data_IF_538256369931
#
_entry.id   IF_538256369931
#
_cell.length_a   1.000
_cell.length_b   1.000
_cell.length_c   1.000
_cell.angle_alpha   90.00
_cell.angle_beta   90.00
_cell.angle_gamma   90.00
#
_symmetry.space_group_name_H-M   'P 1'
#
loop_
_entity.id
_entity.type
_entity.pdbx_description
1 polymer ?
#
# COMPACT_ATOMS: atom_id res chain seq x y z
N UNK A 1 3.58 -0.74 -23.23
CA UNK A 1 2.62 -0.22 -22.39
C UNK A 1 1.50 -0.21 -23.21
N UNK A 2 1.59 1.08 -23.86
CA UNK A 2 0.36 1.47 -24.70
C UNK A 2 0.16 0.10 -25.25
N UNK A 3 1.13 -0.08 -26.48
CA UNK A 3 0.72 -1.26 -27.11
C UNK A 3 -0.17 -2.33 -26.33
N UNK A 4 0.53 -3.00 -25.43
CA UNK A 4 0.12 -4.25 -24.61
C UNK A 4 -1.18 -3.57 -24.20
N UNK A 5 -1.67 -2.22 -23.60
CA UNK A 5 -2.81 -2.21 -23.06
C UNK A 5 -3.80 -2.22 -24.73
N UNK A 6 -3.48 -1.84 -25.65
CA UNK A 6 -4.19 -1.99 -26.88
C UNK A 6 -4.83 -2.94 -26.94
N UNK A 7 -3.45 -4.12 -27.06
CA UNK A 7 -3.68 -5.48 -27.63
C UNK A 7 -4.75 -5.71 -26.24
N UNK A 8 -4.66 -6.18 -25.13
CA UNK A 8 -5.69 -6.76 -24.06
C UNK A 8 -7.32 -5.99 -24.32
N UNK A 9 -7.55 -5.11 -24.46
CA UNK A 9 -8.34 -3.92 -24.64
C UNK A 9 -9.07 -4.17 -25.74
N UNK A 10 -8.37 -4.66 -27.28
CA UNK A 10 -8.98 -4.72 -28.33
C UNK A 10 -9.50 -6.62 -28.14
N UNK A 11 -8.80 -7.29 -27.28
CA UNK A 11 -9.48 -9.16 -27.18
C UNK A 11 -9.92 -8.56 -26.07
N UNK A 12 -10.54 -7.70 -25.54
CA UNK A 12 -11.55 -7.96 -24.23
C UNK A 12 -10.26 -8.71 -23.16
N UNK A 13 -9.63 -9.21 -23.11
CA UNK A 13 -8.69 -10.20 -22.47
C UNK A 13 -8.20 -9.96 -20.81
N UNK A 14 -8.88 -8.46 -20.47
CA UNK A 14 -8.19 -8.04 -18.90
C UNK A 14 -8.80 -8.88 -17.93
N UNK A 15 -9.76 -9.50 -17.67
CA UNK A 15 -10.16 -10.61 -16.65
C UNK A 15 -8.95 -12.17 -16.63
N UNK A 16 -8.08 -12.57 -17.77
CA UNK A 16 -7.31 -13.29 -17.78
C UNK A 16 -6.00 -12.93 -17.17
N UNK A 17 -5.90 -11.57 -17.96
CA UNK A 17 -4.66 -11.08 -17.24
C UNK A 17 -4.75 -10.65 -15.61
N UNK A 18 -5.96 -10.38 -15.32
CA UNK A 18 -5.94 -10.36 -13.73
C UNK A 18 -6.00 -11.85 -12.90
N UNK A 19 -6.50 -12.64 -13.15
CA UNK A 19 -6.78 -13.77 -12.94
C UNK A 19 -5.03 -14.82 -13.06
N UNK A 20 -4.16 -14.41 -13.69
CA UNK A 20 -3.16 -14.47 -13.97
C UNK A 20 -1.81 -13.69 -13.08
N UNK A 21 -2.44 -13.17 -12.67
CA UNK A 21 -1.60 -11.88 -12.01
C UNK A 21 -2.06 -12.60 -10.50
N UNK A 22 -3.21 -13.18 -9.89
CA UNK A 22 -3.69 -13.77 -8.81
C UNK A 22 -3.03 -14.78 -8.16
N UNK A 23 -2.90 -15.90 -9.78
CA UNK A 23 -1.97 -17.22 -9.86
C UNK A 23 -0.58 -16.60 -9.59
N UNK A 24 0.32 -16.01 -9.94
CA UNK A 24 0.89 -15.49 -9.29
C UNK A 24 1.62 -15.13 -8.08
N UNK A 25 0.49 -14.30 -7.20
CA UNK A 25 0.86 -13.65 -6.23
C UNK A 25 1.22 -14.81 -5.04
N UNK A 26 2.50 -13.99 -4.28
CA UNK A 26 2.63 -14.60 -3.25
C UNK A 26 1.85 -15.06 -2.09
N UNK A 27 1.72 -16.13 -1.80
CA UNK A 27 1.38 -16.50 -0.76
C UNK A 27 2.39 -16.71 0.50
N UNK A 28 1.84 -15.83 1.52
CA UNK A 28 2.70 -15.41 2.51
C UNK A 28 2.24 -15.55 4.49
N UNK A 29 2.70 -16.04 5.45
CA UNK A 29 2.20 -15.83 6.31
C UNK A 29 1.38 -15.07 7.24
N UNK A 30 0.29 -14.99 7.67
CA UNK A 30 -0.32 -14.03 8.35
C UNK A 30 -0.81 -14.37 9.60
N UNK A 31 0.35 -15.25 10.34
CA UNK A 31 -0.41 -15.73 11.55
C UNK A 31 -0.64 -15.08 12.72
N UNK A 32 0.28 -14.09 12.98
CA UNK A 32 -0.47 -13.01 13.72
C UNK A 32 -1.64 -11.98 13.82
N UNK A 33 -2.23 -12.20 12.61
CA UNK A 33 -3.52 -11.42 11.93
C UNK A 33 -4.79 -12.49 12.49
N UNK A 34 -4.33 -13.92 12.18
CA UNK A 34 -5.23 -14.82 12.67
C UNK A 34 -5.81 -15.08 14.01
N UNK A 35 -4.68 -14.86 15.12
CA UNK A 35 -4.76 -15.39 16.55
C UNK A 35 -6.18 -14.59 17.02
N UNK A 36 -6.82 -15.40 17.92
CA UNK A 36 -8.59 -15.40 18.19
C UNK A 36 -8.34 -13.90 19.10
N UNK A 37 -7.48 -12.94 19.87
CA UNK A 37 -7.42 -11.68 20.48
C UNK A 37 -7.04 -10.85 19.34
N UNK A 38 -6.91 -11.30 18.06
CA UNK A 38 -6.57 -10.09 16.69
C UNK A 38 -8.16 -9.93 16.01
N UNK A 39 -9.08 -10.96 16.27
CA UNK A 39 -10.43 -11.31 15.09
C UNK A 39 -10.99 -9.88 15.48
N UNK A 40 -10.98 -9.22 15.92
CA UNK A 40 -12.21 -7.81 16.31
C UNK A 40 -11.05 -6.78 16.12
N UNK A 41 -9.88 -6.51 15.31
CA UNK A 41 -9.13 -5.67 14.87
C UNK A 41 -9.13 -5.78 13.49
N UNK A 42 -9.54 -7.31 12.90
CA UNK A 42 -9.77 -7.15 11.77
C UNK A 42 -11.21 -6.93 10.74
N UNK A 43 -11.32 -5.83 10.14
CA UNK A 43 -12.38 -5.44 9.80
C UNK A 43 -12.58 -6.57 8.38
N UNK A 44 -12.44 -7.59 7.69
CA UNK A 44 -12.43 -8.55 6.93
C UNK A 44 -11.86 -9.81 7.33
N UNK A 45 -12.49 -10.91 7.16
CA UNK A 45 -11.46 -12.32 7.85
C UNK A 45 -10.77 -12.79 6.45
N UNK A 46 -10.73 -12.37 5.40
CA UNK A 46 -10.12 -12.64 4.51
C UNK A 46 -9.00 -11.57 3.54
N UNK A 47 -9.29 -10.40 4.74
CA UNK A 47 -8.01 -9.67 4.30
C UNK A 47 -7.36 -9.24 5.56
N UNK A 48 -5.78 -10.01 5.70
CA UNK A 48 -5.40 -9.31 6.56
C UNK A 48 -3.35 -9.46 6.69
N UNK A 49 -2.43 -8.23 6.94
CA UNK A 49 -1.26 -8.24 6.28
C UNK A 49 -0.52 -9.32 6.42
N UNK A 50 0.19 -9.40 6.22
CA UNK A 50 1.85 -10.40 6.12
C UNK A 50 2.77 -10.59 7.22
N UNK A 51 3.33 -11.38 7.93
CA UNK A 51 3.83 -11.62 9.48
C UNK A 51 4.94 -10.64 9.28
N UNK A 52 5.35 -10.16 8.10
CA UNK A 52 7.16 -9.99 8.33
C UNK A 52 6.92 -8.32 6.85
N UNK A 53 5.97 -7.97 6.70
CA UNK A 53 5.34 -6.30 6.66
C UNK A 53 4.72 -5.51 7.36
N UNK A 54 3.99 -6.19 8.41
CA UNK A 54 2.85 -5.67 8.92
C UNK A 54 3.32 -4.43 10.24
N UNK A 55 2.56 -3.48 10.22
CA UNK A 55 3.18 -2.46 11.23
C UNK A 55 2.98 -3.21 12.62
N UNK A 56 4.18 -2.83 13.16
CA UNK A 56 3.77 -3.23 14.83
C UNK A 56 3.61 -1.45 15.53
N UNK A 57 2.81 -1.81 16.63
CA UNK A 57 2.22 -0.92 17.44
C UNK A 57 3.08 -0.53 18.57
N UNK A 58 3.48 0.67 19.20
CA UNK A 58 4.42 0.42 20.39
C UNK A 58 4.11 0.54 21.69
N UNK A 59 2.87 1.28 21.85
CA UNK A 59 1.92 1.57 23.22
C UNK A 59 1.15 0.02 23.21
N UNK A 60 0.58 -0.05 25.08
CA UNK A 60 0.02 -1.42 25.15
C UNK A 60 0.71 -2.61 25.12
N UNK A 61 -0.08 -3.59 25.40
CA UNK A 61 0.23 -5.25 25.21
C UNK A 61 0.10 -6.12 23.85
N UNK A 62 -0.61 -5.39 23.50
CA UNK A 62 -0.98 -5.61 21.87
C UNK A 62 -0.74 -5.13 20.42
N UNK A 63 0.53 -5.43 20.11
CA UNK A 63 1.30 -4.97 18.90
C UNK A 63 0.69 -4.77 17.41
N UNK A 64 -0.47 -5.19 17.66
CA UNK A 64 -1.33 -5.68 16.56
C UNK A 64 -2.19 -4.68 15.72
N UNK A 65 -1.90 -4.39 14.43
CA UNK A 65 -3.33 -3.50 13.92
C UNK A 65 -2.57 -3.87 11.79
N UNK A 66 -3.79 -3.69 11.46
CA UNK A 66 -4.05 -4.40 10.50
C UNK A 66 -3.40 -3.17 9.10
N UNK A 67 -2.34 -3.22 8.87
CA UNK A 67 -1.66 -2.58 8.16
C UNK A 67 -0.38 -3.23 7.74
N UNK A 68 0.11 -2.91 6.50
CA UNK A 68 1.18 -2.98 5.64
C UNK A 68 2.45 -2.41 5.21
N UNK A 69 3.55 -2.22 5.62
CA UNK A 69 4.78 -1.14 5.02
C UNK A 69 5.01 -1.96 3.80
N UNK A 70 4.81 -1.69 2.70
CA UNK A 70 5.06 -2.04 1.31
C UNK A 70 6.64 -0.94 0.92
N UNK A 71 7.64 -1.15 0.56
CA UNK A 71 8.49 -0.47 0.38
C UNK A 71 9.28 -1.22 -0.95
N UNK A 72 9.44 0.35 -1.83
CA UNK A 72 9.97 0.27 -3.30
C UNK A 72 11.07 0.41 -3.30
N UNK A 73 11.90 -0.43 -3.72
CA UNK A 73 13.15 0.05 -2.88
C UNK A 73 13.78 1.11 -4.15
N UNK A 74 13.86 0.71 -5.62
CA UNK A 74 14.22 0.75 -6.91
C UNK A 74 13.54 2.28 -6.85
N UNK A 75 12.10 2.32 -6.34
CA UNK A 75 11.65 3.87 -6.61
C UNK A 75 12.12 4.69 -5.22
N UNK A 76 12.65 4.48 -4.48
CA UNK A 76 12.58 5.20 -2.84
C UNK A 76 11.23 5.29 -2.39
N UNK A 77 10.54 4.85 -2.23
CA UNK A 77 9.16 5.03 -2.34
C UNK A 77 8.50 4.21 -0.94
N UNK A 78 7.98 4.52 0.53
CA UNK A 78 7.21 3.57 0.91
C UNK A 78 6.06 4.15 1.18
N UNK A 79 4.68 3.05 1.47
CA UNK A 79 3.44 3.43 1.70
C UNK A 79 3.17 2.10 2.97
N UNK A 80 2.21 3.16 3.81
CA UNK A 80 1.98 2.11 4.47
C UNK A 80 -0.08 1.99 4.04
N UNK A 81 -0.30 0.90 3.85
CA UNK A 81 -1.89 0.46 3.29
C UNK A 81 -2.14 0.13 4.48
N UNK A 82 -3.83 0.35 4.82
CA UNK A 82 -4.30 -0.40 6.28
C UNK A 82 -5.95 -0.34 5.93
N UNK A 83 -6.78 -0.97 6.23
CA UNK A 83 -7.68 -0.77 5.96
C UNK A 83 -8.56 0.52 7.02
N UNK A 84 -9.81 1.03 7.00
CA UNK A 84 -10.55 1.52 7.02
C UNK A 84 -10.96 1.54 8.53
N UNK A 85 -10.56 2.14 9.74
CA UNK A 85 -10.02 2.02 11.47
C UNK A 85 -11.95 1.90 11.43
N UNK A 86 -11.42 0.63 12.37
CA UNK A 86 -12.77 0.36 12.95
C UNK A 86 -13.55 1.10 14.17
N UNK A 87 -14.36 1.26 14.65
CA UNK A 87 -14.49 2.34 15.67
C UNK A 87 -14.11 1.74 16.99
N UNK A 88 -13.54 0.57 17.55
CA UNK A 88 -12.13 0.11 18.39
C UNK A 88 -10.87 0.21 17.98
N UNK A 89 -10.49 0.71 16.79
CA UNK A 89 -8.93 0.84 16.46
C UNK A 89 -8.95 2.27 15.77
N UNK A 90 -9.35 3.00 15.86
CA UNK A 90 -9.64 4.54 15.39
C UNK A 90 -7.87 5.20 16.57
N UNK A 91 -7.68 5.05 17.76
CA UNK A 91 -6.52 5.68 18.08
C UNK A 91 -5.66 4.39 18.07
N UNK A 92 -5.35 3.06 18.05
CA UNK A 92 -4.35 2.51 16.95
C UNK A 92 -3.68 3.30 15.87
N UNK A 93 -4.90 3.87 15.38
CA UNK A 93 -4.70 3.91 13.75
C UNK A 93 -3.99 5.13 14.22
N UNK A 94 -3.94 6.38 14.89
CA UNK A 94 -3.70 7.66 14.85
C UNK A 94 -2.57 7.20 15.88
N UNK A 95 -2.15 6.22 16.95
CA UNK A 95 -0.68 5.61 16.78
C UNK A 95 0.39 5.05 16.13
N UNK A 96 -0.52 4.57 15.39
CA UNK A 96 0.75 4.42 13.98
C UNK A 96 0.87 5.36 13.44
N UNK A 97 0.30 6.37 13.01
CA UNK A 97 0.54 7.93 11.96
C UNK A 97 1.40 8.38 13.01
N UNK A 98 1.58 8.27 14.35
CA UNK A 98 2.44 9.15 15.02
C UNK A 98 4.05 8.54 15.21
N UNK A 99 3.86 6.75 15.42
CA UNK A 99 4.92 6.07 15.61
C UNK A 99 5.71 6.22 14.17
N UNK A 100 4.90 5.93 13.33
CA UNK A 100 5.46 5.91 11.84
C UNK A 100 5.85 7.45 11.38
N UNK A 101 5.61 8.51 12.05
CA UNK A 101 5.79 9.93 11.59
C UNK A 101 5.44 9.93 10.40
N UNK A 102 4.18 9.69 10.12
CA UNK A 102 3.67 9.99 8.77
C UNK A 102 3.24 11.54 8.83
N UNK A 103 3.48 12.12 7.58
CA UNK A 103 2.67 13.67 7.46
C UNK A 103 1.43 13.62 6.58
N UNK A 104 0.93 12.38 6.01
CA UNK A 104 0.20 12.83 5.22
C UNK A 104 -1.08 11.15 5.15
N UNK A 105 -1.95 11.16 4.73
CA UNK A 105 -2.87 10.26 5.32
C UNK A 105 -4.31 10.44 4.14
N UNK A 106 -4.06 9.29 2.99
CA UNK A 106 -4.77 8.84 1.92
C UNK A 106 -6.21 8.00 1.60
N UNK A 107 -7.58 8.84 1.97
CA UNK A 107 -8.14 8.23 2.16
C UNK A 107 -9.69 8.02 0.68
N UNK A 108 -9.67 6.87 0.22
CA UNK A 108 -10.07 6.51 -0.52
C UNK A 108 -11.59 6.21 -0.70
N UNK A 109 -12.60 6.13 0.15
CA UNK A 109 -13.97 5.75 0.72
C UNK A 109 -14.51 6.78 1.34
N UNK A 110 -15.90 6.54 0.92
CA UNK A 110 -16.59 7.58 1.83
C UNK A 110 -16.98 6.47 3.41
N UNK A 111 -17.32 7.02 4.22
CA UNK A 111 -17.37 6.18 5.40
C UNK A 111 -19.06 5.18 5.48
N UNK A 112 -19.71 5.72 4.65
CA UNK A 112 -20.89 4.75 4.32
C UNK A 112 -20.97 4.99 2.51
N UNK A 113 -20.83 3.13 2.41
CA UNK A 113 -20.90 3.64 0.95
C UNK A 113 -22.25 2.26 0.78
N UNK A 114 -22.63 2.42 -0.30
CA UNK A 114 -24.23 1.64 -1.08
C UNK A 114 -24.64 0.91 0.66
N UNK A 115 -25.40 1.96 1.61
CA UNK A 115 -26.04 1.84 2.93
C UNK A 115 -25.26 0.68 3.90
N UNK A 116 -23.72 0.73 3.68
CA UNK A 116 -22.98 0.37 5.03
C UNK A 116 -21.78 0.72 5.03
N UNK A 117 -21.32 0.66 6.72
CA UNK A 117 -20.51 1.11 7.21
C UNK A 117 -19.12 0.65 6.68
N UNK A 118 -18.26 1.14 5.41
CA UNK A 118 -17.20 0.89 5.16
C UNK A 118 -15.98 1.63 5.73
N UNK A 119 -15.79 2.37 6.94
CA UNK A 119 -14.90 2.93 7.61
C UNK A 119 -15.44 3.79 8.93
N UNK A 120 -14.98 3.89 10.17
CA UNK A 120 -15.09 4.53 11.25
C UNK A 120 -15.39 6.11 10.85
N UNK A 121 -15.88 6.73 11.32
CA UNK A 121 -15.36 8.39 11.45
C UNK A 121 -14.45 7.99 12.50
N UNK A 122 -13.27 8.76 11.88
CA UNK A 122 -11.73 8.39 12.39
C UNK A 122 -10.77 9.69 13.03
N UNK A 123 -11.76 11.07 11.85
CA UNK A 123 -11.59 12.12 12.35
C UNK A 123 -12.25 13.19 12.55
N UNK A 124 -12.52 14.31 13.26
CA UNK A 124 -13.08 15.26 13.78
C UNK A 124 -14.22 15.67 12.75
N UNK A 125 -15.64 16.27 12.86
CA UNK A 125 -16.31 16.63 11.74
C UNK A 125 -15.97 18.06 12.45
N UNK A 126 -16.76 19.01 11.47
CA UNK A 126 -16.96 20.95 11.84
C UNK A 126 -17.14 20.60 12.94
N UNK A 127 -18.27 20.36 12.94
CA UNK A 127 -19.51 20.51 14.21
C UNK A 127 -18.20 20.28 15.84
N UNK A 128 -17.95 19.13 15.66
CA UNK A 128 -16.67 18.43 17.06
C UNK A 128 -15.45 19.44 17.09
N UNK A 129 -14.89 19.48 15.58
CA UNK A 129 -13.58 20.24 15.72
C UNK A 129 -12.37 19.34 16.79
N UNK A 130 -12.52 18.83 17.47
CA UNK A 130 -11.44 17.87 17.88
C UNK A 130 -12.33 16.18 18.44
N UNK A 131 -11.28 15.46 18.97
CA UNK A 131 -11.53 13.73 19.01
C UNK A 131 -10.40 13.68 19.84
N UNK A 132 -11.00 12.60 20.72
CA UNK A 132 -10.22 12.47 21.88
C UNK A 132 -9.83 10.76 21.90
N UNK A 133 -8.68 9.62 21.96
CA UNK A 133 -8.83 8.39 21.64
C UNK A 133 -8.14 8.29 23.12
N UNK A 134 -8.56 7.94 24.21
CA UNK A 134 -8.26 7.82 25.61
C UNK A 134 -7.33 6.32 25.36
N UNK A 135 -7.80 5.53 24.94
CA UNK A 135 -6.70 4.13 24.38
C UNK A 135 -5.33 4.41 24.40
N UNK A 136 -4.81 5.28 23.49
CA UNK A 136 -3.77 5.91 23.08
C UNK A 136 -3.31 7.33 23.25
N UNK A 137 -4.38 7.70 24.27
CA UNK A 137 -3.49 9.63 24.61
C UNK A 137 -3.79 10.30 23.49
N UNK A 138 -3.73 10.26 22.07
CA UNK A 138 -4.31 11.19 21.36
C UNK A 138 -5.06 11.86 21.24
N UNK A 139 -4.66 12.95 21.02
CA UNK A 139 -6.31 14.16 20.37
C UNK A 139 -5.54 14.71 19.25
N UNK A 140 -6.88 15.09 18.56
CA UNK A 140 -6.91 15.10 16.90
C UNK A 140 -8.00 16.04 16.92
N UNK A 141 -7.42 17.77 16.20
CA UNK A 141 -7.95 18.78 16.07
C UNK A 141 -8.26 19.07 14.36
N UNK A 142 -8.95 19.30 14.03
CA UNK A 142 -9.96 19.68 12.77
C UNK A 142 -8.97 21.08 12.48
N UNK A 143 -7.89 21.91 12.05
CA UNK A 143 -7.64 22.80 11.81
C UNK A 143 -8.08 23.96 10.69
N UNK A 144 -8.27 23.58 9.95
CA UNK A 144 -8.58 24.05 8.10
C UNK A 144 -9.51 22.10 7.12
N UNK A 145 -10.55 22.36 6.33
CA UNK A 145 -11.03 21.85 5.40
C UNK A 145 -11.26 22.53 4.12
N UNK A 146 -10.57 22.63 3.17
CA UNK A 146 -10.57 22.55 1.72
C UNK A 146 -11.62 21.34 0.67
N UNK A 147 -12.94 21.88 0.73
CA UNK A 147 -14.23 20.42 0.15
C UNK A 147 -13.86 21.03 -1.60
N UNK A 148 -13.70 20.68 -2.74
CA UNK A 148 -13.29 20.43 -3.69
C UNK A 148 -15.04 19.35 -4.38
N UNK A 149 -14.87 19.22 -5.54
CA UNK A 149 -16.02 18.65 -5.75
C UNK A 149 -16.11 16.96 -6.01
N UNK A 150 -15.00 16.45 -6.07
CA UNK A 150 -14.88 15.05 -5.83
C UNK A 150 -13.52 14.72 -4.82
N UNK A 151 -13.00 15.64 -4.02
CA UNK A 151 -11.54 15.23 -2.86
C UNK A 151 -12.15 16.75 -1.77
N UNK A 152 -11.50 16.10 -0.52
CA UNK A 152 -11.14 17.22 0.15
C UNK A 152 -10.44 16.89 0.99
N UNK A 153 -9.77 17.79 1.41
CA UNK A 153 -8.13 18.25 1.82
C UNK A 153 -8.70 18.50 2.95
N UNK A 154 -8.28 18.48 4.02
CA UNK A 154 -8.03 18.93 5.94
C UNK A 154 -6.39 18.93 6.15
N UNK A 155 -6.72 20.17 7.06
CA UNK A 155 -5.33 20.29 7.82
C UNK A 155 -5.73 19.83 9.45
N UNK A 156 -5.47 18.33 10.11
CA UNK A 156 -5.26 18.41 10.96
C UNK A 156 -4.14 18.54 12.34
N UNK A 157 -4.40 18.42 13.55
CA UNK A 157 -3.04 18.82 14.42
C UNK A 157 -3.68 17.19 15.01
N UNK A 158 -2.66 16.50 14.99
CA UNK A 158 -2.42 15.33 16.06
C UNK A 158 -1.61 15.53 17.36
N UNK A 159 -1.51 15.74 18.26
CA UNK A 159 -1.33 15.91 19.54
C UNK A 159 -1.37 14.58 20.63
N UNK A 160 0.16 14.32 20.50
CA UNK A 160 0.45 13.09 22.20
C UNK A 160 0.33 13.85 23.04
N UNK A 161 -0.82 13.35 23.96
CA UNK A 161 -1.30 13.85 25.13
C UNK A 161 -0.42 13.95 26.13
N UNK A 162 0.27 12.37 26.21
CA UNK A 162 1.35 12.13 27.03
C UNK A 162 2.96 12.78 27.28
N UNK A 163 3.08 13.46 25.78
CA UNK A 163 4.31 14.09 25.10
C UNK A 163 3.79 15.99 25.16
N UNK A 164 2.87 16.07 25.26
CA UNK A 164 2.55 17.26 24.20
C UNK A 164 2.72 18.11 23.25
N UNK A 165 3.54 17.12 23.15
CA UNK A 165 3.93 16.98 21.07
C UNK A 165 3.01 16.72 20.37
N UNK A 166 2.88 17.97 19.21
CA UNK A 166 1.92 18.12 18.25
C UNK A 166 2.51 18.08 17.02
N UNK A 167 1.83 17.19 15.82
CA UNK A 167 2.34 17.20 14.23
C UNK A 167 0.94 17.64 13.48
N UNK A 168 1.28 18.20 12.60
CA UNK A 168 0.09 18.79 11.58
C UNK A 168 0.64 17.35 10.69
N UNK A 169 -1.18 16.92 10.40
CA UNK A 169 -1.16 15.84 9.33
C UNK A 169 -2.03 16.51 8.71
N UNK A 170 -1.68 16.44 7.21
CA UNK A 170 -2.44 16.11 5.60
C UNK A 170 -3.27 14.93 5.76
N UNK A 171 -4.73 15.46 5.54
CA UNK A 171 -5.99 14.34 5.24
C UNK A 171 -6.49 14.56 3.85
N UNK A 172 -6.04 13.99 2.57
CA UNK A 172 -6.73 13.89 1.88
C UNK A 172 -7.66 12.67 1.49
N UNK A 173 -9.19 13.18 1.08
CA UNK A 173 -9.62 12.19 1.04
C UNK A 173 -10.72 12.59 -0.20
N UNK A 174 -10.20 11.14 -1.12
CA UNK A 174 -11.08 11.39 -2.48
C UNK A 174 -12.50 10.42 -2.18
N UNK A 175 -13.44 11.45 -2.60
CA UNK A 175 -15.53 11.28 -1.84
C UNK A 175 -15.90 10.39 -3.29
N UNK A 176 -15.64 10.43 -4.62
CA UNK A 176 -16.65 10.28 -5.51
C UNK A 176 -15.87 8.70 -5.99
N UNK A 177 -14.76 8.33 -5.56
CA UNK A 177 -14.50 6.67 -5.99
C UNK A 177 -15.84 5.51 -5.69
N UNK A 178 -15.98 5.19 -6.27
CA UNK A 178 -17.51 4.15 -6.14
C UNK A 178 -16.48 2.58 -5.74
N UNK A 179 -17.04 1.89 -4.57
CA UNK A 179 -16.16 0.65 -4.12
C UNK A 179 -16.24 -0.31 -5.61
N UNK A 180 -15.50 -1.44 -5.76
CA UNK A 180 -15.16 -2.06 -6.53
C UNK A 180 -15.68 -1.46 -7.64
N UNK A 181 -15.67 -0.04 -8.30
CA UNK A 181 -14.95 0.43 -9.92
C UNK A 181 -14.05 1.39 -9.64
N UNK A 182 -14.13 2.36 -10.73
CA UNK A 182 -12.92 2.50 -11.03
C UNK A 182 -13.48 4.42 -10.55
N UNK A 183 -12.36 5.46 -10.41
CA UNK A 183 -13.00 6.92 -10.74
C UNK A 183 -13.12 7.13 -12.15
N UNK A 184 -14.02 7.51 -12.38
CA UNK A 184 -14.87 8.36 -14.03
C UNK A 184 -13.82 8.74 -14.75
N UNK A 185 -12.70 9.27 -14.54
CA UNK A 185 -11.94 9.62 -15.44
C UNK A 185 -10.40 9.32 -14.43
N UNK A 186 -9.01 8.98 -15.67
CA UNK A 186 -7.64 9.47 -15.27
C UNK A 186 -7.31 10.37 -14.62
N UNK A 187 -8.26 11.83 -15.32
CA UNK A 187 -7.76 12.92 -15.20
C UNK A 187 -7.66 13.48 -13.40
N UNK A 188 -9.57 13.11 -13.09
CA UNK A 188 -9.84 13.35 -11.67
C UNK A 188 -8.97 12.49 -10.83
N UNK A 189 -8.21 11.46 -10.84
CA UNK A 189 -7.42 10.73 -10.32
C UNK A 189 -5.97 11.11 -10.50
N UNK A 190 -5.46 11.72 -11.40
CA UNK A 190 -4.08 12.42 -11.81
C UNK A 190 -4.15 13.16 -11.07
N UNK A 191 -4.82 14.22 -10.91
CA UNK A 191 -5.28 15.63 -10.83
C UNK A 191 -5.05 15.36 -8.86
N UNK A 192 -5.86 14.74 -8.44
CA UNK A 192 -5.61 14.03 -6.67
C UNK A 192 -4.86 13.70 -6.32
N UNK A 193 -3.63 12.68 -7.70
CA UNK A 193 -1.92 12.25 -7.16
C UNK A 193 -1.15 13.06 -7.12
N UNK A 194 -1.30 14.13 -7.87
CA UNK A 194 -0.06 15.18 -7.87
C UNK A 194 -0.14 16.46 -6.78
N UNK A 195 -2.12 16.37 -6.32
CA UNK A 195 -2.17 17.21 -5.29
C UNK A 195 -1.41 16.97 -3.88
N UNK A 196 -1.25 15.04 -4.22
CA UNK A 196 -0.81 14.28 -3.45
C UNK A 196 0.61 14.23 -3.01
N UNK A 197 1.02 14.51 -4.05
CA UNK A 197 2.80 14.79 -4.42
C UNK A 197 3.22 16.31 -4.26
N UNK A 198 2.52 16.92 -4.75
CA UNK A 198 2.87 18.62 -4.58
C UNK A 198 2.88 19.18 -3.19
N UNK A 199 2.48 17.77 -1.90
CA UNK A 199 1.78 18.61 -0.58
C UNK A 199 3.29 18.21 0.37
N UNK A 200 4.12 17.35 -0.89
CA UNK A 200 5.66 16.24 -0.04
C UNK A 200 4.98 15.60 0.88
N UNK A 201 4.04 15.28 1.12
CA UNK A 201 4.07 14.17 1.66
C UNK A 201 4.23 12.70 1.75
N UNK A 202 4.84 12.31 -0.04
CA UNK A 202 5.13 11.33 -0.06
C UNK A 202 6.66 11.36 -0.90
N UNK A 203 7.68 12.66 0.19
CA UNK A 203 8.47 12.44 -0.02
C UNK A 203 9.01 11.44 0.67
N UNK A 204 10.82 11.55 0.22
CA UNK A 204 11.66 10.35 1.39
C UNK A 204 12.15 11.00 2.60
N UNK A 205 12.02 12.48 3.10
CA UNK A 205 12.60 12.62 4.07
C UNK A 205 11.20 12.52 5.37
N UNK A 206 10.39 12.30 4.47
CA UNK A 206 9.09 12.20 5.33
C UNK A 206 8.93 10.50 6.13
N UNK A 207 8.17 10.15 6.78
CA UNK A 207 7.61 8.78 7.38
C UNK A 207 6.40 8.66 6.05
N UNK A 208 6.47 7.06 5.74
CA UNK A 208 5.81 7.04 4.85
C UNK A 208 3.79 7.46 5.16
N UNK A 209 3.66 7.55 3.58
CA UNK A 209 2.17 7.69 3.73
C UNK A 209 1.64 6.58 4.10
N UNK A 210 0.60 7.17 4.90
CA UNK A 210 -0.79 6.12 5.04
C UNK A 210 -2.13 5.89 3.88
N UNK A 211 -2.29 5.00 3.40
CA UNK A 211 -3.33 4.85 2.31
C UNK A 211 -4.04 4.00 3.07
N UNK A 212 -5.54 4.16 2.85
CA UNK A 212 -6.66 3.21 3.28
C UNK A 212 -7.71 3.13 2.31
N UNK A 213 -8.40 2.49 2.14
CA UNK A 213 -9.78 2.47 1.64
C UNK A 213 -11.03 1.60 2.30
N UNK A 214 -11.62 0.91 2.39
CA UNK A 214 -12.59 0.13 3.51
C UNK A 214 -11.40 -1.02 3.61
N UNK A 215 -11.01 -1.67 3.00
CA UNK A 215 -9.94 -3.34 2.83
C UNK A 215 -8.62 -2.71 3.12
N UNK A 216 -8.14 -1.69 2.41
CA UNK A 216 -7.05 -0.87 2.22
C UNK A 216 -6.04 -1.95 1.43
N UNK A 217 -6.86 -2.53 -0.25
CA UNK A 217 -6.42 -3.51 -0.88
C UNK A 217 -6.32 -3.20 -2.32
N UNK A 218 -7.87 -3.04 -2.86
CA UNK A 218 -8.02 -2.38 -4.20
C UNK A 218 -7.74 -1.52 -4.62
N UNK A 219 -8.38 -0.16 -3.96
CA UNK A 219 -8.53 1.32 -4.62
C UNK A 219 -6.77 1.71 -3.74
N UNK A 220 -6.65 1.36 -2.85
CA UNK A 220 -5.16 1.97 -2.32
C UNK A 220 -3.96 0.71 -2.67
N UNK A 221 -4.46 -0.13 -3.90
CA UNK A 221 -3.77 -1.26 -4.54
C UNK A 221 -3.58 -0.15 -5.76
N UNK A 222 -4.61 0.48 -6.30
CA UNK A 222 -4.52 1.36 -7.68
C UNK A 222 -3.42 2.49 -7.81
N UNK A 223 -3.74 3.22 -6.05
CA UNK A 223 -3.49 4.37 -5.98
C UNK A 223 -1.60 4.32 -5.90
N UNK A 224 -1.30 3.41 -5.05
CA UNK A 224 0.15 3.36 -5.52
C UNK A 224 1.15 2.20 -6.52
N UNK A 225 -0.21 1.79 -6.98
CA UNK A 225 0.59 0.91 -8.17
C UNK A 225 0.95 2.24 -9.20
N UNK A 226 0.13 3.19 -9.73
CA UNK A 226 0.05 4.20 -10.53
C UNK A 226 1.27 5.11 -10.14
N UNK A 227 1.23 5.60 -8.60
CA UNK A 227 2.33 6.84 -8.02
C UNK A 227 3.54 5.66 -8.32
N UNK A 228 3.89 4.26 -8.06
CA UNK A 228 5.05 3.78 -8.30
C UNK A 228 5.43 3.96 -9.76
N UNK A 229 4.62 3.17 -10.65
CA UNK A 229 5.14 3.26 -11.54
C UNK A 229 5.82 4.68 -12.67
N UNK A 230 4.51 5.66 -12.11
CA UNK A 230 5.14 7.32 -12.49
C UNK A 230 6.49 7.20 -12.27
N UNK A 231 6.92 7.04 -10.95
CA UNK A 231 8.06 7.24 -10.55
C UNK A 231 8.99 6.77 -10.87
N UNK A 232 9.04 5.20 -11.05
CA UNK A 232 10.39 4.31 -11.83
C UNK A 232 10.01 5.23 -13.15
N UNK A 233 9.05 5.46 -13.87
CA UNK A 233 9.44 5.85 -15.51
C UNK A 233 9.78 7.40 -15.28
N UNK A 234 10.36 8.07 -14.30
CA UNK A 234 10.71 9.31 -14.17
C UNK A 234 12.07 8.74 -14.16
N UNK A 235 12.51 8.17 -12.93
CA UNK A 235 13.63 7.40 -12.33
C UNK A 235 14.38 6.78 -13.04
N UNK A 236 13.95 6.14 -14.36
CA UNK A 236 14.68 5.55 -15.25
C UNK A 236 14.87 6.28 -16.43
N UNK A 237 14.12 7.64 -17.04
CA UNK A 237 14.02 8.33 -18.37
C UNK A 237 13.36 7.48 -19.65
N UNK A 238 12.80 6.61 -19.09
CA UNK A 238 12.34 5.22 -20.24
C UNK A 238 10.77 4.75 -19.70
N UNK A 239 9.83 5.48 -19.77
CA UNK A 239 8.45 5.09 -19.92
C UNK A 239 8.25 3.70 -20.26
N UNK A 240 9.15 3.06 -21.31
CA UNK A 240 8.87 1.81 -21.99
C UNK A 240 9.38 0.64 -20.79
N UNK A 241 10.62 1.15 -20.29
CA UNK A 241 11.26 0.27 -19.62
C UNK A 241 10.14 -0.23 -18.13
N UNK A 242 9.01 -0.17 -17.56
CA UNK A 242 8.17 0.15 -16.73
C UNK A 242 7.11 -1.43 -16.89
N UNK A 243 7.11 -1.65 -16.74
CA UNK A 243 5.84 -3.16 -16.89
C UNK A 243 5.42 -3.35 -15.24
N UNK A 244 3.70 -2.79 -15.87
CA UNK A 244 3.17 -2.71 -14.59
C UNK A 244 2.74 -3.92 -13.68
N UNK A 245 2.50 -4.95 -14.31
CA UNK A 245 2.23 -6.09 -13.97
C UNK A 245 3.42 -7.03 -12.97
N UNK A 246 5.07 -6.53 -13.06
CA UNK A 246 5.91 -7.04 -12.05
C UNK A 246 5.83 -5.91 -10.92
N UNK A 247 5.39 -4.36 -11.43
CA UNK A 247 5.64 -3.41 -10.11
C UNK A 247 3.89 -4.38 -9.08
N UNK A 248 3.09 -4.50 -9.90
CA UNK A 248 2.07 -4.72 -8.72
C UNK A 248 2.20 -5.85 -8.33
N UNK A 249 3.06 -7.12 -8.95
CA UNK A 249 3.70 -8.64 -8.28
C UNK A 249 4.65 -8.03 -7.03
N UNK A 250 5.41 -7.28 -7.61
CA UNK A 250 6.46 -6.70 -6.28
C UNK A 250 5.79 -6.38 -4.75
N UNK A 251 4.24 -5.47 -5.24
CA UNK A 251 4.05 -4.58 -4.17
C UNK A 251 3.13 -5.82 -3.50
N UNK A 252 2.37 -6.97 -4.04
CA UNK A 252 1.75 -8.26 -3.33
C UNK A 252 2.26 -8.98 -2.70
N UNK A 253 4.18 -8.68 -2.79
CA UNK A 253 4.57 -9.22 -1.83
C UNK A 253 4.82 -8.61 -0.57
N UNK A 254 4.26 -7.59 -0.17
CA UNK A 254 4.01 -6.57 0.86
C UNK A 254 2.74 -6.83 1.26
N UNK A 255 1.54 -7.08 0.69
CA UNK A 255 0.32 -6.76 1.39
C UNK A 255 -0.52 -7.68 -0.13
N UNK A 256 -1.68 -8.81 0.57
CA UNK A 256 -2.30 -9.26 -0.03
C UNK A 256 -3.42 -8.62 -1.14
N UNK A 257 -3.83 -9.00 -2.77
CA UNK A 257 -5.32 -8.80 -2.86
C UNK A 257 -4.64 -7.25 -3.28
N UNK A 258 -4.31 -6.94 -3.69
CA UNK A 258 -4.29 -5.09 -4.34
C UNK A 258 -4.16 -5.14 -5.60
N UNK A 259 -5.38 -4.23 -5.91
CA UNK A 259 -6.09 -4.07 -7.20
C UNK A 259 -7.07 -5.33 -7.00
N UNK A 260 -8.50 -5.31 -6.85
CA UNK A 260 -9.38 -5.91 -6.37
C UNK A 260 -10.16 -6.77 -7.80
N UNK A 261 -10.03 -6.05 -9.01
CA UNK A 261 -11.04 -5.91 -9.93
C UNK A 261 -9.81 -6.20 -11.40
N UNK A 262 -10.15 -6.63 -12.32
CA UNK A 262 -10.06 -6.36 -13.94
C UNK A 262 -9.82 -4.64 -13.99
N UNK A 263 -11.32 -4.00 -14.05
CA UNK A 263 -11.56 -2.73 -14.47
C UNK A 263 -10.30 -1.86 -13.46
N UNK A 264 -9.94 -2.28 -12.09
CA UNK A 264 -9.06 -1.40 -11.56
C UNK A 264 -7.95 -1.65 -12.03
N UNK A 265 -6.86 -2.99 -12.90
CA UNK A 265 -6.33 -3.39 -13.30
C UNK A 265 -5.92 -2.21 -14.62
N UNK A 266 -7.31 -2.18 -15.06
CA UNK A 266 -7.43 -1.62 -16.78
C UNK A 266 -7.09 -0.16 -16.46
N UNK A 267 -8.17 0.10 -15.51
CA UNK A 267 -7.82 1.72 -14.98
C UNK A 267 -6.27 2.19 -14.83
N UNK A 268 -5.54 1.15 -13.78
CA UNK A 268 -4.26 1.56 -13.46
C UNK A 268 -3.25 1.82 -14.67
N UNK A 269 -3.41 1.45 -16.01
CA UNK A 269 -2.49 1.02 -16.81
C UNK A 269 -3.23 2.56 -17.47
N UNK A 270 -4.61 2.85 -17.79
CA UNK A 270 -5.18 4.18 -18.44
C UNK A 270 -4.12 5.51 -17.54
N UNK A 271 -4.37 5.41 -16.57
CA UNK A 271 -3.75 6.45 -15.76
C UNK A 271 -2.47 6.69 -15.56
N UNK A 272 -1.66 5.55 -15.74
CA UNK A 272 -0.28 5.29 -16.24
C UNK A 272 0.16 5.65 -17.56
N UNK A 273 -0.31 5.19 -18.31
CA UNK A 273 -0.34 5.90 -19.79
C UNK A 273 -0.74 7.28 -19.70
N UNK A 274 -1.54 8.06 -19.52
CA UNK A 274 -1.52 9.23 -18.91
C UNK A 274 -1.22 10.22 -18.50
N UNK A 275 -1.06 9.35 -17.26
CA UNK A 275 0.62 10.13 -16.14
C UNK A 275 1.53 10.39 -16.93
N UNK A 276 1.87 9.14 -17.82
CA UNK A 276 3.80 9.57 -18.43
C UNK A 276 3.68 10.55 -19.44
N UNK A 277 2.66 11.39 -19.89
CA UNK A 277 2.86 12.38 -20.96
C UNK A 277 3.71 13.64 -20.53
N UNK A 278 2.66 13.28 -18.52
CA UNK A 278 3.28 14.76 -18.09
C UNK A 278 4.57 14.79 -17.59
N UNK A 279 5.00 13.56 -17.31
CA UNK A 279 6.06 13.28 -16.81
C UNK A 279 7.23 13.38 -18.12
N UNK A 280 7.19 12.87 -19.27
CA UNK A 280 7.50 13.82 -20.62
C UNK A 280 7.72 14.99 -20.82
N UNK A 281 7.30 15.90 -20.32
CA UNK A 281 7.91 17.17 -20.31
C UNK A 281 6.49 18.02 -20.86
N UNK A 282 5.13 17.27 -20.92
CA UNK A 282 4.12 18.29 -21.06
C UNK A 282 3.28 18.72 -19.61
N UNK A 283 3.96 19.63 -19.36
CA UNK A 283 3.46 20.08 -17.79
C UNK A 283 1.98 20.79 -18.32
N UNK A 284 1.76 21.24 -19.73
CA UNK A 284 0.10 22.08 -19.57
C UNK A 284 -0.49 20.87 -19.60
N UNK A 285 -0.25 19.43 -19.66
CA UNK A 285 -1.36 18.73 -19.29
C UNK A 285 -1.85 18.40 -17.52
N UNK A 286 -1.08 18.88 -16.44
CA UNK A 286 -1.67 19.25 -15.29
C UNK A 286 -2.74 19.97 -15.31
N UNK A 287 -2.45 21.27 -15.86
CA UNK A 287 -3.63 22.03 -15.59
C UNK A 287 -4.61 21.82 -16.85
N UNK A 288 -4.60 21.43 -17.91
CA UNK A 288 -5.80 20.51 -18.29
C UNK A 288 -6.74 19.61 -17.57
N UNK A 289 -5.71 19.04 -16.70
CA UNK A 289 -6.90 17.65 -15.86
C UNK A 289 -7.54 18.29 -15.07
N UNK A 290 -6.44 19.35 -14.23
CA UNK A 290 -7.73 20.52 -13.61
C UNK A 290 -8.68 20.46 -13.61
N UNK A 291 -8.69 21.62 -14.95
CA UNK A 291 -9.91 21.68 -15.71
C UNK A 291 -10.90 21.04 -16.33
N UNK A 292 -10.61 19.56 -16.55
CA UNK A 292 -10.86 18.28 -17.43
C UNK A 292 -11.93 17.64 -15.82
N UNK A 293 -11.23 17.84 -14.65
CA UNK A 293 -11.21 17.15 -13.32
C UNK A 293 -13.13 17.87 -12.84
N UNK A 294 -12.74 18.86 -13.17
CA UNK A 294 -14.44 19.93 -12.83
C UNK A 294 -13.78 20.22 -11.09
N UNK A 295 -12.54 20.27 -10.58
CA UNK A 295 -12.82 20.45 -9.34
C UNK A 295 -13.43 21.23 -8.38
N UNK A 296 -13.63 22.40 -9.04
CA UNK A 296 -14.06 23.88 -8.56
C UNK A 296 -16.06 23.72 -8.77
N UNK A 297 -16.00 22.53 -8.87
CA UNK A 297 -17.63 22.77 -9.07
C UNK A 297 -18.15 22.08 -7.92
N UNK A 298 -19.78 22.37 -7.42
CA UNK A 298 -20.21 21.91 -6.35
C UNK A 298 -19.89 20.90 -6.01
N UNK A 299 -19.54 20.16 -4.70
CA UNK A 299 -19.15 18.86 -4.54
C UNK A 299 -20.95 18.01 -4.51
N UNK A 300 -21.05 16.75 -4.74
CA UNK A 300 -22.23 16.18 -5.18
C UNK A 300 -23.02 16.02 -3.89
N UNK A 301 -24.47 15.94 -3.52
CA UNK A 301 -24.76 15.85 -2.29
C UNK A 301 -25.49 14.85 -2.12
N UNK A 302 -24.37 13.83 -0.95
CA UNK A 302 -24.46 12.58 -0.19
C UNK A 302 -25.83 12.92 0.58
N UNK A 303 -26.67 12.95 0.60
CA UNK A 303 -27.90 12.60 1.39
C UNK A 303 -27.65 11.59 2.53
N UNK A 304 -27.26 12.24 3.80
CA UNK A 304 -27.30 10.54 4.76
C UNK A 304 -27.96 9.82 4.89
N UNK A 305 -27.93 8.99 5.40
CA UNK A 305 -29.18 7.57 5.37
C UNK A 305 -30.27 8.42 6.90
N UNK A 306 -31.58 8.31 6.78
CA UNK A 306 -32.09 8.55 7.43
C UNK A 306 -31.84 8.22 9.22
N UNK A 307 -31.50 9.34 9.96
CA UNK A 307 -31.03 8.75 11.68
C UNK A 307 -32.26 7.77 11.79
N UNK A 308 -32.11 6.46 12.79
CA UNK A 308 -32.63 5.53 13.58
C UNK A 308 -33.80 6.40 14.28
N UNK A 309 -34.64 6.05 13.87
CA UNK A 309 -35.99 6.17 14.74
C UNK A 309 -35.70 6.01 16.27
N UNK A 310 -36.75 6.43 16.71
CA UNK A 310 -36.45 5.94 18.15
C UNK A 310 -37.05 5.09 19.03
N UNK A 311 -36.53 4.33 19.37
CA UNK A 311 -37.48 2.78 19.63
C UNK A 311 -38.83 3.28 20.38
N UNK A 312 -39.87 2.97 20.40
CA UNK A 312 -41.08 3.17 19.98
C UNK A 312 -41.09 2.25 21.48
N UNK A 313 -42.11 3.14 22.59
CA UNK A 313 -42.17 2.56 23.55
C UNK A 313 -42.81 0.38 23.54
N UNK A 314 -42.64 -0.08 24.11
CA UNK A 314 -43.36 -1.38 24.00
C UNK A 314 -44.91 -1.47 24.23
N UNK A 315 -45.14 -1.76 23.29
CA UNK A 315 -46.77 -2.81 22.70
C UNK A 315 -47.35 -3.52 23.52
N UNK A 316 -47.69 -3.67 24.83
CA UNK A 316 -48.52 -5.05 24.73
C UNK A 316 -49.93 -5.14 24.57
N UNK A 317 -49.13 -6.38 23.55
CA UNK A 317 -50.45 -6.90 22.69
C UNK A 317 -50.16 -8.49 22.33
N UNK A 318 -51.26 -9.77 22.01
CA UNK A 318 -50.87 -10.61 22.39
C UNK A 318 -50.42 -11.03 20.60
N UNK A 319 -49.23 -12.49 20.92
CA UNK A 319 -48.44 -13.20 19.97
C UNK A 319 -49.28 -13.76 18.57
N UNK A 320 -48.87 -13.46 17.34
CA UNK A 320 -48.40 -14.30 16.44
C UNK A 320 -47.70 -14.32 15.19
N UNK A 321 -47.01 -15.08 15.18
CA UNK A 321 -45.85 -15.26 14.37
C UNK A 321 -45.88 -16.27 13.66
N UNK A 322 -45.50 -16.36 12.09
CA UNK A 322 -44.58 -17.37 11.82
C UNK A 322 -43.48 -16.95 11.32
N UNK A 323 -42.13 -17.56 11.21
CA UNK A 323 -40.98 -17.35 11.17
C UNK A 323 -40.62 -17.99 9.86
N UNK A 324 -39.75 -17.25 8.85
CA UNK A 324 -39.24 -17.43 8.02
C UNK A 324 -38.02 -17.14 7.67
N UNK A 325 -36.68 -17.79 7.12
CA UNK A 325 -35.24 -17.33 7.27
C UNK A 325 -34.60 -17.41 8.43
N UNK A 326 -33.46 -18.52 8.32
CA UNK A 326 -32.39 -18.32 9.40
C UNK A 326 -31.22 -17.01 9.52
N UNK A 327 -31.88 -16.42 10.83
CA UNK A 327 -30.29 -15.37 10.93
C UNK A 327 -28.47 -15.23 10.87
N UNK A 328 -27.91 -14.87 9.70
CA UNK A 328 -26.77 -14.57 9.65
C UNK A 328 -26.48 -13.56 11.63
N UNK A 329 -25.78 -14.31 12.02
CA UNK A 329 -24.92 -13.48 12.90
C UNK A 329 -24.10 -12.49 12.77
N UNK A 330 -24.79 -11.20 12.78
CA UNK A 330 -24.47 -9.58 12.85
C UNK A 330 -24.50 -9.23 13.76
N UNK A 331 -22.94 -9.72 14.83
CA UNK A 331 -22.94 -8.94 15.90
C UNK A 331 -23.18 -7.24 16.53
N UNK A 332 -24.12 -6.94 16.23
CA UNK A 332 -24.85 -5.70 16.85
C UNK A 332 -24.37 -5.63 18.14
N UNK A 333 -23.38 -4.88 18.74
CA UNK A 333 -23.38 -4.39 19.92
C UNK A 333 -23.93 -3.09 19.84
N UNK A 334 -25.24 -3.41 21.03
CA UNK A 334 -25.59 -2.17 21.35
C UNK A 334 -24.86 -0.87 22.55
N UNK A 335 -24.91 0.29 22.10
CA UNK A 335 -24.38 1.36 22.95
C UNK A 335 -25.34 1.29 24.08
N UNK A 336 -24.81 0.67 25.46
CA UNK A 336 -24.99 1.10 26.64
C UNK A 336 -24.15 1.31 27.78
N UNK A 337 -23.91 2.84 27.54
CA UNK A 337 -23.17 3.47 29.08
C UNK A 337 -23.80 3.08 30.20
N UNK A 338 -22.83 1.97 30.59
CA UNK A 338 -22.42 1.38 32.37
C UNK A 338 -21.29 2.48 32.57
N UNK A 339 -20.78 3.32 33.36
CA UNK A 339 -20.55 4.01 34.61
C UNK A 339 -20.08 2.81 35.26
N UNK A 340 -18.78 2.31 35.28
CA UNK A 340 -18.56 1.65 36.61
C UNK A 340 -17.01 1.40 36.58
N UNK A 341 -16.55 2.42 37.39
CA UNK A 341 -15.64 2.04 38.10
C UNK A 341 -14.12 1.49 38.04
N UNK A 342 -12.56 2.10 37.53
CA UNK A 342 -11.81 1.60 36.99
C UNK A 342 -10.97 0.45 37.35
N UNK A 343 -10.27 -0.25 36.75
CA UNK A 343 -8.88 -0.94 37.18
C UNK A 343 -7.90 -0.45 36.72
N UNK A 344 -6.77 -0.31 37.91
CA UNK A 344 -5.61 -0.80 37.26
C UNK A 344 -4.22 -0.17 35.92
N UNK A 345 -3.31 0.88 35.88
CA UNK A 345 -2.50 1.26 35.01
C UNK A 345 -1.90 0.01 34.21
N UNK A 346 -1.28 0.21 32.79
CA UNK A 346 -0.51 -0.47 31.95
C UNK A 346 0.60 -0.23 32.15
N UNK A 347 1.82 -1.21 32.53
CA UNK A 347 3.38 -0.91 32.51
C UNK A 347 3.81 -1.12 31.91
N UNK A 348 4.13 0.43 31.62
CA UNK A 348 5.28 0.70 30.97
C UNK A 348 6.91 -0.15 30.33
N UNK A 349 6.33 -0.65 29.06
CA UNK A 349 8.02 -1.12 28.54
C UNK A 349 8.89 0.26 28.65
N UNK A 350 9.89 0.39 29.71
CA UNK A 350 11.30 1.17 29.84
C UNK A 350 12.27 0.73 29.06
N UNK A 351 12.94 1.09 27.88
CA UNK A 351 14.00 0.94 27.12
C UNK A 351 14.87 1.76 27.77
N UNK A 352 15.78 1.13 28.67
CA UNK A 352 16.92 2.22 29.07
C UNK A 352 17.95 2.83 27.98
N UNK A 353 18.17 4.46 28.39
CA UNK A 353 18.87 5.07 26.98
C UNK A 353 19.99 5.37 28.18
N UNK A 354 21.13 5.17 27.20
CA UNK A 354 22.50 5.44 27.92
C UNK A 354 23.00 6.80 27.35
N UNK A 355 22.44 7.84 29.23
CA UNK A 355 22.69 9.21 29.26
C UNK A 355 24.66 9.25 28.80
N UNK A 356 24.68 9.83 27.49
CA UNK A 356 26.02 10.59 27.44
C UNK A 356 25.81 11.97 28.04
N UNK A 357 26.46 12.36 29.31
CA UNK A 357 26.86 13.29 29.75
C UNK A 357 27.67 14.46 29.44
N UNK A 358 27.60 15.71 28.95
CA UNK A 358 28.49 16.57 28.96
C UNK A 358 28.69 16.98 30.11
N UNK A 359 30.47 17.20 29.84
CA UNK A 359 30.75 18.57 30.81
C UNK A 359 32.10 19.10 30.72
N UNK A 360 31.77 20.30 30.76
CA UNK A 360 32.60 21.65 30.30
C UNK A 360 34.31 21.28 30.39
N UNK A 361 35.01 22.44 30.49
CA UNK A 361 36.07 22.47 29.89
C UNK A 361 37.49 22.57 31.16
N UNK A 362 38.50 22.27 31.46
CA UNK A 362 39.94 22.64 32.04
C UNK A 362 41.14 22.57 31.11
N UNK A 363 41.73 23.50 31.51
CA UNK A 363 42.92 24.17 30.72
C UNK A 363 44.30 22.96 31.12
N UNK A 364 45.11 22.98 29.76
CA UNK A 364 46.71 23.21 30.74
C UNK A 364 47.86 23.03 29.38
N UNK A 365 48.69 23.94 29.58
CA UNK A 365 49.80 23.71 28.44
C UNK A 365 50.33 23.67 27.60
N UNK A 366 51.45 24.00 26.69
CA UNK A 366 51.96 23.73 25.60
C UNK A 366 53.81 23.93 26.63
N UNK A 367 54.65 23.65 25.27
CA UNK A 367 55.75 24.44 25.27
C UNK A 367 56.26 24.50 24.06
N UNK A 368 57.10 24.69 23.90
CA UNK A 368 57.94 25.97 22.75
C UNK A 368 58.54 25.17 21.43
N UNK A 369 58.73 25.57 20.40
CA UNK A 369 59.63 25.79 19.63
C UNK A 369 61.13 25.19 18.94
N UNK A 370 61.44 25.15 17.95
CA UNK A 370 62.23 26.32 17.31
C UNK A 370 62.06 26.11 16.03
N UNK A 371 62.11 27.23 15.22
CA UNK A 371 61.95 27.97 13.71
C UNK A 371 63.31 27.17 12.72
N UNK A 372 62.53 27.46 11.61
CA UNK A 372 63.22 28.14 10.62
C UNK A 372 62.71 28.03 8.86
N UNK A 373 62.67 28.71 8.64
CA UNK A 373 62.13 29.41 6.75
C UNK A 373 63.38 28.82 6.27
N UNK A 374 63.56 29.81 4.86
CA UNK A 374 62.35 28.93 3.13
C UNK A 374 63.14 28.38 2.58
N UNK A 375 62.67 28.19 1.27
CA UNK A 375 62.89 28.33 -0.37
C UNK A 375 62.99 27.20 -1.39
N UNK A 376 61.80 27.56 -2.46
CA UNK A 376 62.43 27.20 -3.38
C UNK A 376 61.96 26.20 -4.52
N UNK A 377 61.80 26.91 -5.51
CA UNK A 377 61.34 25.77 -6.45
C UNK A 377 61.58 24.88 -7.10
N UNK A 378 61.05 23.80 -8.37
CA UNK A 378 60.74 24.06 -9.37
C UNK A 378 60.28 22.02 -10.09
N UNK A 379 59.40 21.97 -10.90
CA UNK A 379 59.33 20.47 -11.58
C UNK A 379 60.33 20.59 -12.14
N UNK A 380 60.18 19.08 -12.93
CA UNK A 380 59.23 18.72 -13.97
C UNK A 380 59.17 16.77 -14.03
N UNK A 381 58.31 16.75 -14.87
CA UNK A 381 58.10 15.45 -15.23
C UNK A 381 59.00 15.30 -16.74
N UNK A 382 58.96 14.37 -17.52
CA UNK A 382 58.45 13.12 -17.98
C UNK A 382 59.23 12.26 -17.99
N UNK A 383 58.86 10.53 -18.18
CA UNK A 383 59.23 9.51 -19.24
C UNK A 383 59.75 8.31 -19.08
N UNK A 384 59.01 7.25 -18.83
CA UNK A 384 59.24 5.58 -19.41
C UNK A 384 60.66 5.48 -20.63
N UNK A 385 60.67 4.14 -20.91
CA UNK A 385 60.23 2.78 -20.44
C UNK A 385 61.82 1.73 -20.18
N UNK A 386 60.49 1.04 -20.46
CA UNK A 386 61.08 -0.87 -20.78
C UNK A 386 61.92 -2.15 -19.60
N UNK A 387 61.33 -2.68 -19.18
CA UNK A 387 61.08 -4.10 -19.81
C UNK A 387 62.16 -5.02 -18.89
N UNK A 388 61.94 -6.17 -18.30
CA UNK A 388 61.71 -7.92 -18.98
C UNK A 388 61.71 -8.46 -17.78
N UNK A 389 59.88 -9.15 -17.77
CA UNK A 389 59.33 -10.70 -17.54
C UNK A 389 60.00 -11.47 -16.72
N UNK A 390 58.70 -12.25 -16.34
CA UNK A 390 58.90 -13.37 -16.02
C UNK A 390 57.82 -14.27 -15.81
N UNK A 391 57.10 -15.46 -16.36
CA UNK A 391 56.05 -15.93 -16.17
C UNK A 391 54.95 -16.66 -15.90
N UNK A 392 53.68 -16.66 -16.27
CA UNK A 392 53.00 -17.82 -15.68
C UNK A 392 51.90 -18.31 -16.27
N UNK A 393 51.48 -19.59 -16.38
CA UNK A 393 51.12 -21.13 -17.51
C UNK A 393 49.91 -20.52 -18.19
N UNK A 394 49.56 -21.18 -19.24
CA UNK A 394 48.51 -21.01 -19.80
C UNK A 394 47.33 -21.48 -20.34
N UNK A 395 46.46 -20.86 -20.50
CA UNK A 395 44.80 -21.56 -20.54
C UNK A 395 44.85 -22.36 -21.77
N UNK A 396 43.65 -23.01 -21.53
CA UNK A 396 43.44 -24.27 -22.74
C UNK A 396 42.79 -23.68 -23.75
N UNK A 397 43.24 -24.09 -25.29
CA UNK A 397 42.30 -23.64 -26.09
C UNK A 397 41.24 -24.24 -26.22
N UNK A 398 40.73 -23.68 -27.24
CA UNK A 398 39.26 -24.48 -27.79
C UNK A 398 39.63 -25.13 -29.33
N UNK A 399 38.85 -26.13 -29.20
CA UNK A 399 38.55 -27.00 -30.16
C UNK A 399 37.68 -27.06 -31.52
N UNK A 400 37.94 -27.16 -32.75
CA UNK A 400 36.60 -26.70 -33.26
C UNK A 400 35.72 -27.91 -33.60
N UNK A 401 34.41 -27.81 -34.04
CA UNK A 401 33.44 -28.48 -33.90
C UNK A 401 33.04 -30.07 -34.25
N UNK A 402 33.25 -30.94 -33.36
CA UNK A 402 33.09 -32.62 -33.74
C UNK A 402 31.53 -32.83 -34.88
N UNK A 403 31.20 -33.27 -35.55
CA UNK A 403 30.01 -33.28 -36.55
C UNK A 403 29.61 -34.96 -35.54
N UNK A 404 28.29 -34.26 -34.84
CA UNK A 404 27.57 -35.73 -34.46
C UNK A 404 26.83 -36.55 -36.00
N UNK A 405 26.54 -37.39 -35.71
CA UNK A 405 25.68 -38.23 -36.40
C UNK A 405 24.09 -38.16 -36.29
N UNK A 406 23.17 -37.62 -37.23
CA UNK A 406 21.62 -37.95 -37.01
C UNK A 406 21.07 -38.98 -36.54
N UNK A 407 20.44 -39.28 -35.13
CA UNK A 407 19.39 -40.26 -35.36
C UNK A 407 19.81 -40.79 -34.10
N UNK A 408 19.74 -40.29 -32.80
CA UNK A 408 19.86 -41.22 -31.78
C UNK A 408 19.09 -40.28 -30.64
N UNK A 409 17.17 -40.44 -30.26
CA UNK A 409 16.55 -39.31 -29.29
C UNK A 409 17.23 -39.86 -27.79
N UNK A 410 17.26 -38.69 -27.29
CA UNK A 410 17.34 -39.10 -25.45
C UNK A 410 15.81 -40.07 -25.19
N UNK A 411 16.67 -41.36 -24.27
CA UNK A 411 15.83 -41.90 -23.69
C UNK A 411 14.76 -41.49 -22.53
N UNK A 412 15.10 -40.44 -22.28
CA UNK A 412 13.68 -39.66 -21.51
C UNK A 412 12.69 -39.36 -22.51
N UNK A 413 13.28 -38.50 -23.03
CA UNK A 413 11.71 -38.07 -24.61
C UNK A 413 11.17 -39.14 -24.98
N UNK A 414 11.94 -40.69 -24.99
CA UNK A 414 11.16 -41.33 -25.31
C UNK A 414 10.01 -41.94 -24.43
N UNK A 415 10.47 -42.04 -23.32
CA UNK A 415 9.93 -42.19 -21.69
C UNK A 415 8.90 -41.50 -22.16
N UNK A 416 8.66 -40.42 -22.22
CA UNK A 416 7.76 -38.94 -21.69
C UNK A 416 6.54 -39.06 -22.71
N UNK A 417 7.41 -39.14 -24.44
CA UNK A 417 6.10 -39.71 -25.23
C UNK A 417 5.57 -40.74 -25.26
N UNK A 418 5.76 -42.58 -24.56
CA UNK A 418 4.88 -43.71 -23.85
C UNK A 418 4.37 -43.49 -22.70
N UNK A 419 4.79 -42.07 -22.41
CA UNK A 419 4.03 -42.43 -20.68
C UNK A 419 2.41 -40.97 -21.68
N UNK A 420 2.59 -40.29 -22.19
CA UNK A 420 1.64 -39.09 -22.62
C UNK A 420 0.86 -39.97 -23.92
N UNK A 421 0.84 -41.09 -24.30
CA UNK A 421 0.44 -41.97 -25.40
C UNK A 421 -0.33 -42.61 -24.69
N UNK A 422 0.17 -43.84 -23.64
CA UNK A 422 -1.10 -44.00 -22.56
C UNK A 422 -2.06 -43.60 -22.03
N UNK A 423 -1.45 -42.57 -21.69
CA UNK A 423 -2.86 -42.12 -20.70
C UNK A 423 -3.68 -40.65 -21.95
N UNK A 424 -3.23 -40.67 -23.03
CA UNK A 424 -4.47 -40.57 -24.04
C UNK A 424 -5.32 -42.00 -24.57
N UNK A 425 -4.67 -42.62 -24.45
CA UNK A 425 -5.12 -44.00 -24.64
C UNK A 425 -6.41 -44.64 -23.73
N UNK A 426 -6.34 -44.39 -22.38
CA UNK A 426 -6.88 -44.42 -21.02
C UNK A 426 -8.15 -43.63 -21.27
N UNK A 427 -8.01 -42.17 -21.51
CA UNK A 427 -9.16 -41.54 -21.33
C UNK A 427 -9.88 -41.41 -22.40
N UNK A 428 -9.42 -42.22 -24.23
CA UNK A 428 -10.37 -42.10 -25.40
C UNK A 428 -11.13 -43.59 -24.85
N UNK A 429 -10.42 -44.45 -24.18
CA UNK A 429 -10.83 -46.01 -23.65
C UNK A 429 -12.45 -45.76 -22.80
N UNK A 430 -12.04 -44.29 -21.73
CA UNK A 430 -12.86 -44.17 -20.51
C UNK A 430 -13.99 -43.59 -20.97
N UNK A 431 -13.93 -42.64 -22.51
CA UNK A 431 -14.65 -41.48 -23.20
C UNK A 431 -15.63 -42.66 -23.57
N UNK A 432 -15.09 -43.27 -24.67
CA UNK A 432 -15.64 -44.67 -25.48
C UNK A 432 -16.82 -45.39 -24.50
N UNK A 433 -16.26 -46.01 -23.28
CA UNK A 433 -17.10 -46.66 -22.29
C UNK A 433 -18.71 -46.06 -21.75
N UNK A 434 -17.83 -44.38 -21.37
CA UNK A 434 -19.06 -43.68 -20.98
C UNK A 434 -20.08 -43.36 -21.72
N UNK A 435 -19.67 -43.31 -23.05
CA UNK A 435 -20.46 -43.29 -24.29
C UNK A 435 -21.61 -44.20 -24.54
N UNK A 436 -20.91 -45.63 -24.63
CA UNK A 436 -21.24 -46.86 -24.86
C UNK A 436 -22.72 -46.92 -23.56
N UNK A 437 -22.50 -46.48 -22.47
CA UNK A 437 -23.27 -47.05 -20.97
C UNK A 437 -24.32 -46.27 -20.56
N UNK A 438 -24.60 -45.34 -21.04
CA UNK A 438 -25.21 -43.92 -21.00
C UNK A 438 -25.99 -43.14 -22.44
N UNK A 439 -25.55 -43.86 -23.20
CA UNK A 439 -26.43 -43.35 -24.75
C UNK A 439 -26.64 -44.61 -25.03
#
# INVERSE_FOLDING_TARGET
MEAEFREIDESENWNAIYQEIRQQSSELPCKVAKLPENRSRNRYRDVSPFDHSRIHLQLGSNDYINASLISMEEARRSYILTQGPLPTTCGHFWEMVWEQRTRGVVMLNRVIEKGSVKCAQYWPQREEREAIFEDTNFKLTLVSEDVKSYYTVRQLELENLSTQETREILHFHYTTWPDFGVPESPASFLNFLFKVRESGCLNSDQGPVVVHCSAGIGRSGTFCLVDTCLLLMSLRKDPSSVQIKDVLLEMRGYRMGLIQTADQLRFSYLAVIEGAKCIMGDTSIQESWKELSNEEDPPPEFTPPPRPRPPKPPYNGPQSTPQFFPEDDIIQAKNVIYTHSAPSEPEFRRRTVATLAASAPAEFETPTLPTDEPDDASAPKPSDPVTTTTEAPPKPSRSPPEKRPVGQWNPLLVSVCLCTLSVASVVALGTYCYRTYFH
#
